data_IF_889703670717
#
_entry.id   IF_889703670717
#
_cell.length_a   1.000
_cell.length_b   1.000
_cell.length_c   1.000
_cell.angle_alpha   90.00
_cell.angle_beta   90.00
_cell.angle_gamma   90.00
#
_symmetry.space_group_name_H-M   'P 1'
#
loop_
_entity.id
_entity.type
_entity.pdbx_description
1 polymer ?
#
# COMPACT_ATOMS: atom_id res chain seq x y z
N UNK A 1 65.75 -10.50 -42.42
CA UNK A 1 64.82 -9.78 -42.08
C UNK A 1 63.58 -10.82 -41.87
N UNK A 2 63.26 -11.08 -40.68
CA UNK A 2 62.28 -11.77 -40.13
C UNK A 2 61.01 -11.20 -39.16
N UNK A 3 60.44 -10.69 -39.45
CA UNK A 3 59.71 -9.60 -38.73
C UNK A 3 58.47 -10.85 -37.92
N UNK A 4 58.56 -10.91 -36.58
CA UNK A 4 57.26 -11.38 -35.47
C UNK A 4 56.30 -10.50 -35.27
N UNK A 5 55.00 -10.94 -35.44
CA UNK A 5 54.05 -10.44 -35.06
C UNK A 5 53.08 -11.73 -34.34
N UNK A 6 53.35 -11.01 -33.13
CA UNK A 6 52.33 -11.63 -32.05
C UNK A 6 52.33 -10.79 -31.47
N UNK A 7 51.53 -10.16 -30.24
CA UNK A 7 50.72 -9.27 -29.22
C UNK A 7 49.83 -7.84 -29.34
N UNK A 8 48.66 -8.39 -29.57
CA UNK A 8 47.37 -7.70 -30.04
C UNK A 8 46.28 -8.01 -29.27
N UNK A 9 45.86 -9.38 -29.26
CA UNK A 9 44.61 -10.13 -28.56
C UNK A 9 44.78 -10.31 -26.92
N UNK A 10 45.80 -10.18 -26.71
CA UNK A 10 45.80 -10.43 -24.80
C UNK A 10 44.97 -9.27 -23.99
N UNK A 11 45.11 -7.92 -24.21
CA UNK A 11 45.14 -7.22 -24.03
C UNK A 11 43.54 -6.27 -23.83
N UNK A 12 42.88 -6.79 -24.79
CA UNK A 12 41.60 -6.77 -24.75
C UNK A 12 40.35 -7.29 -23.78
N UNK A 13 40.91 -8.77 -23.64
CA UNK A 13 40.22 -9.53 -22.15
C UNK A 13 40.73 -9.43 -21.04
N UNK A 14 41.57 -9.30 -21.10
CA UNK A 14 41.82 -8.95 -19.61
C UNK A 14 41.36 -7.54 -19.16
N UNK A 15 40.71 -6.35 -19.69
CA UNK A 15 40.43 -5.39 -19.13
C UNK A 15 38.70 -5.18 -18.91
N UNK A 16 37.88 -5.92 -19.84
CA UNK A 16 36.75 -6.65 -19.95
C UNK A 16 36.35 -7.36 -18.81
N UNK A 17 36.83 -8.68 -18.70
CA UNK A 17 36.96 -9.33 -17.42
C UNK A 17 37.06 -8.38 -15.52
N UNK A 18 38.36 -7.44 -15.90
CA UNK A 18 38.56 -6.57 -14.66
C UNK A 18 37.03 -5.77 -14.65
N UNK A 19 36.37 -5.51 -15.66
CA UNK A 19 35.47 -4.26 -15.39
C UNK A 19 34.07 -4.89 -14.89
N UNK A 20 33.81 -6.41 -15.09
CA UNK A 20 33.06 -7.25 -15.04
C UNK A 20 33.02 -7.84 -13.61
N UNK A 21 34.17 -8.02 -13.46
CA UNK A 21 34.31 -7.78 -11.39
C UNK A 21 33.64 -7.03 -10.60
N UNK A 22 34.47 -5.51 -10.92
CA UNK A 22 33.80 -4.43 -10.36
C UNK A 22 32.24 -4.04 -10.06
N UNK A 23 31.85 -4.45 -11.32
CA UNK A 23 29.94 -4.52 -11.55
C UNK A 23 29.49 -5.49 -10.72
N UNK A 24 30.22 -6.60 -10.59
CA UNK A 24 29.58 -7.58 -9.63
C UNK A 24 29.65 -7.31 -8.23
N UNK A 25 30.93 -6.77 -7.78
CA UNK A 25 31.07 -6.12 -6.70
C UNK A 25 30.25 -5.20 -6.25
N UNK A 26 29.83 -4.43 -6.62
CA UNK A 26 29.03 -3.17 -6.62
C UNK A 26 27.72 -3.57 -6.25
N UNK A 27 27.09 -4.86 -7.35
CA UNK A 27 25.82 -5.06 -7.42
C UNK A 27 25.48 -6.01 -5.97
N UNK A 28 26.49 -6.72 -5.74
CA UNK A 28 26.72 -7.62 -5.18
C UNK A 28 26.02 -7.05 -2.86
N UNK A 29 26.82 -5.95 -3.25
CA UNK A 29 26.87 -4.96 -2.09
C UNK A 29 25.72 -4.21 -2.12
N UNK A 30 25.28 -3.57 -3.18
CA UNK A 30 23.76 -3.29 -3.31
C UNK A 30 22.38 -4.34 -3.00
N UNK A 31 22.69 -5.53 -3.18
CA UNK A 31 21.80 -6.32 -3.02
C UNK A 31 22.13 -6.63 -1.38
N UNK A 32 22.99 -6.64 -0.66
CA UNK A 32 23.11 -6.93 0.60
C UNK A 32 22.53 -5.62 1.50
N UNK A 33 22.82 -4.46 0.98
CA UNK A 33 22.45 -3.36 1.36
C UNK A 33 20.64 -3.12 1.33
N UNK A 34 20.09 -3.45 0.81
CA UNK A 34 18.97 -3.44 0.13
C UNK A 34 17.80 -4.74 1.10
N UNK A 35 18.40 -5.84 1.25
CA UNK A 35 18.74 -6.98 1.80
C UNK A 35 18.40 -6.58 3.72
N UNK A 36 19.45 -5.64 3.96
CA UNK A 36 19.11 -5.28 5.53
C UNK A 36 17.87 -4.24 5.55
N UNK A 37 18.04 -3.59 4.48
CA UNK A 37 17.00 -2.79 4.78
C UNK A 37 15.51 -3.05 4.72
N UNK A 38 15.02 -4.14 3.79
CA UNK A 38 13.92 -4.99 3.35
C UNK A 38 13.75 -5.79 4.92
N UNK A 39 14.65 -6.36 5.62
CA UNK A 39 14.62 -7.17 6.95
C UNK A 39 14.31 -6.22 8.08
N UNK A 40 15.34 -5.42 8.15
CA UNK A 40 15.08 -3.84 8.48
C UNK A 40 12.96 -3.91 8.90
N UNK A 41 12.58 -3.13 7.65
CA UNK A 41 11.26 -2.49 7.36
C UNK A 41 10.11 -3.61 7.79
N UNK A 42 10.64 -5.28 7.61
CA UNK A 42 9.61 -6.29 7.99
C UNK A 42 9.81 -6.20 9.26
N UNK A 43 10.94 -6.49 10.26
CA UNK A 43 10.60 -6.05 11.72
C UNK A 43 9.98 -5.07 11.92
N UNK A 44 10.11 -3.94 11.24
CA UNK A 44 9.01 -2.71 11.99
C UNK A 44 7.70 -2.68 11.20
N UNK A 45 7.21 -3.40 10.07
CA UNK A 45 5.83 -3.86 9.99
C UNK A 45 5.17 -4.61 11.04
N UNK A 46 5.87 -5.37 11.12
CA UNK A 46 5.34 -6.78 12.30
C UNK A 46 5.42 -5.75 14.02
N UNK A 47 6.06 -5.13 14.16
CA UNK A 47 5.89 -4.04 15.58
C UNK A 47 4.93 -3.18 15.22
N UNK A 48 4.66 -2.32 14.28
CA UNK A 48 3.55 -1.74 13.59
C UNK A 48 2.58 -2.44 13.97
N UNK A 49 1.92 -3.76 13.97
CA UNK A 49 0.76 -4.45 14.12
C UNK A 49 0.23 -4.43 15.45
N UNK A 50 1.07 -3.41 16.31
CA UNK A 50 0.10 -3.39 17.35
C UNK A 50 -0.58 -2.42 17.54
N UNK A 51 0.15 -1.26 16.69
CA UNK A 51 -0.56 0.12 16.42
C UNK A 51 -1.18 0.31 15.21
N UNK A 52 -1.92 -0.13 14.39
CA UNK A 52 -2.61 -0.62 13.54
C UNK A 52 -2.95 1.00 12.56
N UNK A 53 -3.49 2.28 13.30
CA UNK A 53 -4.39 3.09 13.44
C UNK A 53 -3.56 3.97 13.48
N UNK A 54 -2.52 3.94 13.65
CA UNK A 54 -1.53 5.36 14.20
C UNK A 54 -1.13 5.92 12.76
N UNK A 55 -1.61 6.83 12.17
CA UNK A 55 -1.31 7.55 11.08
C UNK A 55 0.13 7.96 10.62
N UNK A 56 0.88 8.07 9.55
CA UNK A 56 1.87 8.44 9.14
C UNK A 56 2.02 9.26 7.99
N UNK A 57 3.06 9.83 7.71
CA UNK A 57 3.15 10.62 6.19
C UNK A 57 4.25 9.73 5.79
N UNK A 58 3.85 10.14 3.88
CA UNK A 58 4.63 10.10 3.07
C UNK A 58 4.62 10.93 1.72
N UNK A 59 6.41 11.98 1.95
CA UNK A 59 5.90 12.76 1.37
C UNK A 59 6.41 12.63 -0.13
N UNK A 60 5.68 13.60 -1.15
CA UNK A 60 5.89 13.11 -2.25
C UNK A 60 4.88 12.58 -2.80
N UNK A 61 3.31 12.07 -2.22
CA UNK A 61 2.43 11.34 -2.26
C UNK A 61 1.28 11.65 -2.19
N UNK A 62 0.17 11.03 -2.78
CA UNK A 62 -1.32 11.37 -2.78
C UNK A 62 -1.93 10.40 -1.96
N UNK A 63 -3.18 10.45 -1.66
CA UNK A 63 -3.59 9.24 -1.20
C UNK A 63 -5.24 9.31 -1.50
N UNK A 64 -5.33 8.41 -2.10
CA UNK A 64 -7.17 9.01 -2.90
C UNK A 64 -8.17 7.92 -2.52
N UNK A 65 -8.09 7.29 -1.36
CA UNK A 65 -8.59 6.25 -0.92
C UNK A 65 -9.86 5.74 -1.64
N UNK A 66 -11.08 5.43 -1.22
CA UNK A 66 -12.65 4.57 -2.10
C UNK A 66 -13.83 5.77 -2.15
N UNK A 67 -13.05 6.48 -1.04
CA UNK A 67 -14.47 7.60 -1.12
C UNK A 67 -14.03 8.72 -0.42
N UNK A 68 -14.83 9.66 -0.75
CA UNK A 68 -14.36 11.19 -0.43
C UNK A 68 -15.35 11.62 0.74
N UNK A 69 -14.28 11.84 1.60
CA UNK A 69 -15.38 12.38 3.28
C UNK A 69 -16.14 13.74 3.64
N UNK A 70 -14.35 14.38 3.30
CA UNK A 70 -14.83 15.65 2.85
C UNK A 70 -13.68 16.49 2.24
N UNK A 71 -14.30 17.33 1.29
CA UNK A 71 -13.46 18.46 0.73
C UNK A 71 -13.35 19.29 1.88
N UNK A 72 -12.50 19.22 2.90
CA UNK A 72 -12.21 20.70 3.94
C UNK A 72 -11.19 21.88 3.20
N UNK A 73 -11.41 22.17 2.26
CA UNK A 73 -11.07 23.51 1.05
C UNK A 73 -10.99 24.27 1.79
N UNK A 74 -12.56 24.81 3.15
CA UNK A 74 -12.74 25.94 4.10
C UNK A 74 -12.52 25.71 5.22
N UNK A 75 -11.63 24.61 5.62
CA UNK A 75 -11.34 24.75 7.59
C UNK A 75 -10.00 25.00 7.55
N UNK A 76 -9.87 26.15 9.12
CA UNK A 76 -8.45 26.89 9.09
C UNK A 76 -7.29 25.33 9.17
N UNK A 77 -7.25 24.45 8.10
CA UNK A 77 -6.05 23.48 8.38
C UNK A 77 -5.14 23.95 7.43
N UNK A 78 -3.92 24.46 8.49
CA UNK A 78 -2.76 25.46 7.93
C UNK A 78 -1.43 24.37 7.80
N UNK A 79 -1.82 22.86 8.41
CA UNK A 79 -0.40 22.13 8.83
C UNK A 79 -1.08 21.17 8.40
N UNK A 80 0.26 20.40 8.28
CA UNK A 80 -0.02 18.59 8.25
C UNK A 80 -0.73 18.15 8.93
N UNK A 81 -0.08 18.25 10.50
CA UNK A 81 -0.61 17.56 11.89
C UNK A 81 -1.93 18.06 12.32
N UNK A 82 -2.53 19.23 11.67
CA UNK A 82 -3.69 19.64 11.81
C UNK A 82 -4.29 18.54 11.09
N UNK A 83 -4.01 18.46 9.28
CA UNK A 83 -4.50 17.39 8.61
C UNK A 83 -4.82 15.88 9.41
N UNK A 84 -3.90 15.77 10.08
CA UNK A 84 -3.48 14.11 10.37
C UNK A 84 -4.03 14.41 11.53
N UNK A 85 -4.42 15.46 12.15
CA UNK A 85 -5.06 14.66 13.27
C UNK A 85 -7.15 15.34 13.12
N UNK A 86 -7.27 15.83 12.10
CA UNK A 86 -8.55 15.84 11.65
C UNK A 86 -9.35 14.44 10.97
N UNK A 87 -8.33 13.68 10.14
CA UNK A 87 -8.29 12.21 9.83
C UNK A 87 -8.40 11.72 10.80
N UNK A 88 -7.63 11.77 12.15
CA UNK A 88 -7.62 10.96 13.29
C UNK A 88 -8.81 10.54 14.03
N UNK A 89 -9.70 11.86 14.05
CA UNK A 89 -10.65 12.66 14.52
C UNK A 89 -12.09 12.16 13.76
N UNK A 90 -12.30 12.49 12.40
CA UNK A 90 -13.12 12.07 11.75
C UNK A 90 -13.58 10.54 11.35
N UNK A 91 -14.63 10.13 12.17
CA UNK A 91 -15.24 8.86 11.78
C UNK A 91 -15.36 8.52 10.43
N UNK A 92 -14.53 6.97 10.07
CA UNK A 92 -14.71 6.89 8.95
C UNK A 92 -13.46 7.06 8.13
N UNK A 93 -12.80 7.76 8.48
CA UNK A 93 -11.14 8.54 7.80
C UNK A 93 -10.37 7.53 8.05
N UNK A 94 -9.64 6.68 6.92
CA UNK A 94 -8.59 5.79 6.76
C UNK A 94 -7.32 6.05 6.16
N UNK A 95 -7.41 7.58 5.84
CA UNK A 95 -6.27 8.41 5.19
C UNK A 95 -6.92 9.82 4.59
N UNK A 96 -5.50 10.83 4.16
CA UNK A 96 -6.12 12.01 4.15
C UNK A 96 -4.65 12.39 3.09
N UNK A 97 -5.06 13.91 2.32
CA UNK A 97 -3.42 14.23 1.54
C UNK A 97 -3.38 15.59 1.94
N UNK A 98 -2.33 15.85 2.60
CA UNK A 98 -2.07 17.31 2.97
C UNK A 98 -1.56 18.12 1.56
N UNK A 99 -1.96 19.34 1.06
CA UNK A 99 -0.57 19.90 0.29
C UNK A 99 -0.65 21.48 0.76
N UNK A 100 0.45 22.00 0.76
CA UNK A 100 0.55 23.41 1.21
C UNK A 100 0.33 24.49 0.74
N UNK A 101 0.10 24.25 -0.97
CA UNK A 101 0.16 25.45 -2.01
C UNK A 101 -0.95 25.12 -2.75
N UNK A 102 -1.79 23.92 -3.22
CA UNK A 102 -2.77 23.73 -3.87
C UNK A 102 -3.66 24.62 -3.97
N UNK A 103 -3.94 25.29 -5.32
CA UNK A 103 -5.00 26.19 -5.51
C UNK A 103 -4.44 27.80 -4.51
N UNK A 104 -3.17 27.32 -4.25
CA UNK A 104 -2.94 28.91 -3.53
C UNK A 104 -2.76 29.20 -2.06
N UNK A 105 -3.80 27.49 -1.46
CA UNK A 105 -4.01 28.04 0.24
C UNK A 105 -3.82 26.23 0.07
N UNK A 106 -3.55 26.08 2.06
CA UNK A 106 -3.59 24.80 2.38
C UNK A 106 -4.42 23.89 2.01
N UNK A 107 -4.33 22.77 1.91
CA UNK A 107 -5.75 21.69 1.42
C UNK A 107 -5.15 20.54 1.87
N UNK A 108 -6.29 19.92 2.63
CA UNK A 108 -6.79 18.77 2.94
C UNK A 108 -7.53 17.97 2.70
N UNK A 109 -7.45 17.17 2.14
CA UNK A 109 -8.48 16.13 1.36
C UNK A 109 -8.55 14.53 2.50
N UNK A 110 -9.76 14.76 3.32
CA UNK A 110 -10.21 13.86 3.97
C UNK A 110 -10.55 12.20 3.22
N UNK A 111 -9.98 11.57 3.04
CA UNK A 111 -10.56 9.92 2.22
C UNK A 111 -11.23 9.05 3.19
N UNK A 112 -12.03 8.20 3.17
CA UNK A 112 -12.86 7.13 3.17
C UNK A 112 -12.03 5.89 2.53
N UNK A 113 -12.33 5.04 3.08
CA UNK A 113 -11.73 3.47 2.67
C UNK A 113 -10.38 3.55 2.20
N UNK A 114 -10.42 1.90 1.58
CA UNK A 114 -8.48 2.08 1.02
C UNK A 114 -8.35 2.52 -0.44
N UNK A 115 -7.55 3.00 -0.33
CA UNK A 115 -7.22 3.31 -1.64
C UNK A 115 -5.74 3.30 -1.95
N UNK A 116 -5.56 3.56 -3.01
CA UNK A 116 -3.58 3.47 -3.78
C UNK A 116 -2.98 4.97 -2.81
N UNK A 117 -1.64 4.65 -2.64
CA UNK A 117 -1.01 5.65 -3.04
C UNK A 117 -0.01 5.78 -3.99
N UNK A 118 -0.24 7.25 -4.60
CA UNK A 118 0.41 7.73 -5.87
C UNK A 118 1.80 8.70 -5.52
N UNK A 119 2.66 8.54 -6.47
CA UNK A 119 3.42 9.26 -6.55
C UNK A 119 2.72 10.82 -7.48
N UNK A 120 3.00 12.23 -6.50
CA UNK A 120 2.87 13.36 -7.15
C UNK A 120 3.56 14.32 -7.34
N UNK A 121 4.04 14.78 -5.70
CA UNK A 121 4.89 15.45 -5.94
C UNK A 121 5.52 16.59 -4.68
N UNK A 122 6.63 17.38 -4.55
CA UNK A 122 7.16 17.50 -3.15
C UNK A 122 6.60 18.15 -2.19
N UNK A 123 5.64 18.93 -2.33
CA UNK A 123 4.18 19.70 -2.24
C UNK A 123 3.28 18.81 -1.21
N UNK A 124 2.56 17.65 -1.91
CA UNK A 124 2.14 16.46 -1.65
C UNK A 124 2.31 15.64 -0.19
N UNK A 125 1.71 15.50 0.73
CA UNK A 125 1.78 14.52 1.67
C UNK A 125 0.70 13.67 1.91
N UNK A 126 0.70 12.33 1.53
CA UNK A 126 0.27 11.36 2.19
C UNK A 126 -0.15 10.71 2.98
N UNK A 127 -1.25 11.00 3.70
CA UNK A 127 -1.33 10.74 5.35
C UNK A 127 -2.01 9.23 5.35
N UNK A 128 -1.26 8.16 5.98
CA UNK A 128 -1.79 6.98 5.45
C UNK A 128 -1.75 6.14 7.08
N UNK A 129 -2.03 5.24 7.39
CA UNK A 129 -1.52 3.82 8.77
C UNK A 129 -0.23 3.59 8.50
N UNK A 130 0.04 3.41 9.24
CA UNK A 130 1.70 3.29 9.41
C UNK A 130 1.90 1.65 8.56
N UNK A 131 1.26 0.82 9.18
CA UNK A 131 1.25 -0.55 8.37
C UNK A 131 1.22 -0.42 6.81
N UNK A 132 0.28 0.63 6.10
CA UNK A 132 0.56 0.64 4.95
C UNK A 132 1.78 1.44 4.05
N UNK A 133 1.97 2.24 5.11
CA UNK A 133 3.61 2.85 4.95
C UNK A 133 4.77 1.64 4.43
N UNK A 134 4.44 0.93 5.40
CA UNK A 134 5.81 -0.11 6.05
C UNK A 134 5.47 -1.45 4.71
N UNK A 135 4.10 -1.48 4.44
CA UNK A 135 3.86 -2.33 2.81
C UNK A 135 4.06 -1.64 2.09
N UNK A 136 4.23 -0.88 1.52
CA UNK A 136 4.55 -0.11 0.08
C UNK A 136 5.99 -0.24 0.40
N UNK A 137 6.73 0.35 1.09
CA UNK A 137 8.05 0.10 1.56
C UNK A 137 8.80 -0.74 1.18
N UNK A 138 8.22 -1.56 2.02
CA UNK A 138 8.73 -3.65 1.52
C UNK A 138 8.36 -3.75 0.38
N UNK A 139 7.41 -3.78 -0.73
CA UNK A 139 6.62 -3.74 -2.49
C UNK A 139 8.15 -3.13 -3.02
N UNK A 140 8.32 -1.66 -2.45
CA UNK A 140 9.83 -1.31 -3.67
C UNK A 140 10.87 -1.99 -2.80
N UNK A 141 11.18 -2.19 -1.92
CA UNK A 141 12.51 -3.16 -1.59
C UNK A 141 12.64 -4.22 -2.42
N UNK A 142 11.34 -5.14 -2.34
CA UNK A 142 11.35 -6.41 -3.35
C UNK A 142 11.56 -6.11 -4.53
N UNK A 143 10.56 -4.98 -5.51
CA UNK A 143 11.31 -5.03 -6.37
C UNK A 143 12.60 -4.49 -6.80
N UNK A 144 13.47 -3.82 -6.48
CA UNK A 144 14.66 -3.29 -6.25
C UNK A 144 15.70 -4.59 -6.06
N UNK A 145 15.35 -5.64 -4.52
CA UNK A 145 16.49 -6.77 -4.50
C UNK A 145 15.76 -7.42 -6.32
N UNK A 146 14.97 -7.81 -6.31
CA UNK A 146 14.70 -8.38 -7.49
C UNK A 146 15.31 -8.06 -9.12
N UNK A 147 15.12 -6.86 -8.70
CA UNK A 147 16.29 -5.68 -10.06
C UNK A 147 17.33 -6.37 -10.43
N UNK A 148 17.67 -6.14 -8.94
CA UNK A 148 19.24 -6.15 -8.76
C UNK A 148 19.96 -7.76 -9.43
N UNK A 149 18.95 -8.32 -8.04
CA UNK A 149 19.21 -10.04 -8.83
C UNK A 149 19.50 -10.52 -9.93
N UNK A 150 18.41 -9.94 -10.58
CA UNK A 150 18.55 -9.86 -12.05
C UNK A 150 19.71 -9.42 -13.08
N UNK A 151 19.96 -8.15 -12.70
CA UNK A 151 21.30 -7.67 -12.99
C UNK A 151 22.39 -8.60 -12.77
N UNK A 152 22.72 -9.03 -11.39
CA UNK A 152 23.74 -9.63 -11.33
C UNK A 152 23.57 -11.34 -12.06
N UNK A 153 22.23 -12.08 -12.22
CA UNK A 153 22.31 -12.92 -12.77
C UNK A 153 22.31 -13.27 -14.07
N UNK A 154 21.97 -11.92 -14.89
CA UNK A 154 22.81 -11.54 -16.24
C UNK A 154 24.19 -11.62 -16.38
N UNK A 155 24.83 -10.83 -15.61
CA UNK A 155 26.55 -10.52 -15.93
C UNK A 155 27.27 -11.90 -15.71
N UNK A 156 26.41 -12.69 -14.74
CA UNK A 156 27.18 -13.96 -14.11
C UNK A 156 27.05 -14.75 -15.70
N UNK A 157 26.28 -14.97 -16.47
CA UNK A 157 25.34 -15.50 -17.50
C UNK A 157 26.15 -15.65 -19.03
N UNK A 158 26.23 -13.87 -18.44
CA UNK A 158 27.27 -13.51 -20.15
C UNK A 158 28.41 -13.29 -20.19
N UNK A 159 29.15 -13.45 -18.73
CA UNK A 159 30.72 -13.67 -19.14
C UNK A 159 31.01 -15.32 -18.43
N UNK A 160 30.46 -16.46 -18.44
CA UNK A 160 29.96 -17.85 -18.10
C UNK A 160 31.72 -18.21 -18.19
N UNK A 161 32.19 -17.87 -19.87
CA UNK A 161 33.82 -18.47 -20.15
C UNK A 161 34.52 -17.98 -19.21
N UNK A 162 34.62 -16.32 -18.83
CA UNK A 162 35.38 -15.47 -18.32
C UNK A 162 35.41 -15.96 -16.45
N UNK A 163 34.25 -16.80 -16.06
CA UNK A 163 34.38 -17.42 -15.03
C UNK A 163 34.00 -18.68 -14.84
N UNK A 164 35.23 -19.60 -15.76
CA UNK A 164 34.66 -21.36 -15.41
C UNK A 164 36.29 -21.41 -15.01
N UNK A 165 37.22 -20.40 -15.03
CA UNK A 165 38.28 -20.73 -13.25
C UNK A 165 37.40 -20.81 -12.26
N UNK A 166 36.41 -20.14 -11.80
CA UNK A 166 36.05 -20.29 -10.61
C UNK A 166 34.41 -21.23 -10.23
N UNK A 167 34.68 -22.16 -10.85
CA UNK A 167 33.01 -22.65 -11.00
C UNK A 167 32.35 -23.12 -9.72
N UNK A 168 33.29 -24.08 -8.79
CA UNK A 168 32.18 -25.00 -7.73
C UNK A 168 31.25 -23.81 -6.92
N UNK A 169 33.01 -22.75 -6.18
CA UNK A 169 32.17 -21.77 -5.76
C UNK A 169 30.57 -21.16 -5.70
N UNK A 170 31.00 -21.08 -7.14
CA UNK A 170 30.15 -19.44 -7.84
C UNK A 170 28.86 -20.33 -8.46
N UNK A 171 29.04 -21.75 -8.40
CA UNK A 171 27.57 -22.47 -8.89
C UNK A 171 26.67 -22.10 -7.72
N UNK A 172 27.18 -22.37 -6.05
CA UNK A 172 26.60 -22.52 -5.12
C UNK A 172 26.34 -21.09 -4.96
N UNK A 173 26.43 -19.76 -5.05
CA UNK A 173 25.79 -18.81 -4.91
C UNK A 173 25.12 -18.40 -5.95
N UNK A 174 25.08 -19.01 -7.27
CA UNK A 174 24.45 -18.64 -8.65
C UNK A 174 23.05 -19.24 -7.89
N UNK A 175 22.97 -20.76 -7.23
CA UNK A 175 21.61 -21.34 -6.90
C UNK A 175 21.23 -20.70 -5.57
N UNK A 176 21.80 -20.38 -4.60
CA UNK A 176 21.37 -19.50 -3.64
C UNK A 176 20.58 -18.32 -4.41
N UNK A 177 21.51 -17.06 -4.99
CA UNK A 177 20.58 -16.22 -5.54
C UNK A 177 19.25 -16.70 -6.56
N UNK A 178 19.50 -17.58 -7.27
CA UNK A 178 18.25 -17.97 -7.73
C UNK A 178 17.20 -17.99 -6.62
N UNK A 179 17.25 -19.51 -5.83
CA UNK A 179 16.50 -19.58 -4.85
C UNK A 179 15.92 -18.25 -3.76
N UNK A 180 17.22 -17.42 -3.60
CA UNK A 180 16.10 -15.73 -3.01
C UNK A 180 15.41 -14.97 -4.02
N UNK A 181 15.82 -15.36 -5.45
CA UNK A 181 15.03 -14.41 -6.38
C UNK A 181 13.28 -15.31 -6.31
N UNK A 182 13.62 -16.67 -6.52
CA UNK A 182 11.90 -17.16 -6.38
C UNK A 182 11.04 -16.89 -5.19
N UNK A 183 11.85 -16.81 -3.87
CA UNK A 183 11.21 -16.59 -2.50
C UNK A 183 10.96 -14.93 -2.53
N UNK A 184 11.68 -14.28 -3.13
CA UNK A 184 11.23 -12.54 -3.48
C UNK A 184 10.05 -12.63 -4.35
N UNK A 185 10.01 -13.21 -4.98
CA UNK A 185 8.82 -13.15 -5.72
C UNK A 185 7.56 -14.10 -5.20
N UNK A 186 7.89 -14.82 -4.72
CA UNK A 186 6.60 -15.09 -3.60
C UNK A 186 6.03 -14.02 -2.41
N UNK A 187 7.01 -13.32 -1.95
CA UNK A 187 6.71 -12.79 -0.73
C UNK A 187 6.41 -11.22 -1.51
N UNK A 188 6.95 -11.42 -2.56
CA UNK A 188 6.05 -9.75 -3.54
C UNK A 188 4.49 -10.27 -4.12
N UNK A 189 4.17 -11.22 -3.84
CA UNK A 189 2.39 -11.83 -3.80
C UNK A 189 1.80 -11.63 -2.81
N UNK A 190 2.77 -12.11 -1.32
CA UNK A 190 1.85 -12.29 -0.64
C UNK A 190 1.90 -10.57 0.34
N UNK A 191 2.68 -9.93 0.06
CA UNK A 191 2.58 -8.27 -0.07
C UNK A 191 1.71 -7.90 -0.75
N UNK A 192 1.23 -8.08 -2.53
CA UNK A 192 0.64 -7.44 -2.97
C UNK A 192 -0.98 -7.85 -2.35
N UNK A 193 -1.34 -9.46 -1.91
CA UNK A 193 -2.27 -9.47 -1.50
C UNK A 193 -2.69 -8.85 0.06
N UNK A 194 -2.42 -8.85 1.17
CA UNK A 194 -1.86 -7.69 1.42
C UNK A 194 -1.77 -5.90 1.69
N UNK A 195 -1.38 -5.53 0.57
CA UNK A 195 -2.39 -4.48 0.35
C UNK A 195 -3.53 -4.35 -0.18
N UNK A 196 -4.01 -5.71 -0.88
CA UNK A 196 -5.22 -5.51 -1.77
C UNK A 196 -6.27 -6.14 -0.33
N UNK A 197 -5.48 -6.40 0.66
CA UNK A 197 -6.64 -7.05 2.09
C UNK A 197 -6.70 -5.57 2.62
N UNK A 198 -5.93 -4.44 2.58
CA UNK A 198 -6.36 -3.15 2.97
C UNK A 198 -6.86 -2.21 1.95
N UNK A 199 -8.06 -3.07 0.28
CA UNK A 199 -8.88 -2.53 -0.27
C UNK A 199 -10.07 -3.43 -0.21
N UNK A 200 -9.64 -4.40 0.03
CA UNK A 200 -11.26 -5.60 0.46
C UNK A 200 -11.93 -5.73 1.62
N UNK A 201 -11.85 -4.95 2.75
CA UNK A 201 -11.77 -5.31 4.15
C UNK A 201 -13.06 -4.05 4.10
N UNK A 202 -13.14 -3.07 2.89
CA UNK A 202 -14.87 -2.41 3.19
C UNK A 202 -16.24 -3.29 2.60
N UNK A 203 -16.00 -4.48 1.74
CA UNK A 203 -17.58 -5.19 1.46
C UNK A 203 -17.76 -5.89 2.46
N UNK A 204 -17.18 -5.98 3.64
CA UNK A 204 -17.25 -6.67 4.70
C UNK A 204 -18.13 -5.97 5.83
N UNK A 205 -17.37 -4.69 5.74
CA UNK A 205 -18.06 -3.46 6.60
C UNK A 205 -18.87 -2.88 5.83
N UNK A 206 -19.52 -2.94 4.82
CA UNK A 206 -20.74 -2.06 3.80
C UNK A 206 -21.47 -3.43 3.93
N UNK A 207 -21.41 -4.46 4.27
CA UNK A 207 -22.65 -5.64 4.70
C UNK A 207 -22.78 -5.21 6.12
N UNK A 208 -21.93 -5.21 6.99
CA UNK A 208 -22.12 -5.22 8.21
C UNK A 208 -22.92 -4.06 9.04
N UNK A 209 -22.48 -2.37 7.90
CA UNK A 209 -23.61 -1.19 8.18
C UNK A 209 -24.95 -1.38 7.79
N UNK A 210 -25.24 -2.44 6.58
CA UNK A 210 -26.69 -2.82 5.95
C UNK A 210 -27.08 -3.88 6.33
N UNK A 211 -26.46 -4.58 7.95
CA UNK A 211 -27.30 -5.58 8.50
C UNK A 211 -28.14 -4.80 9.69
N UNK A 212 -27.59 -3.55 9.92
CA UNK A 212 -28.30 -3.09 11.15
C UNK A 212 -29.87 -2.14 10.05
N UNK A 213 -29.41 -2.43 9.17
CA UNK A 213 -30.51 -1.54 8.74
C UNK A 213 -31.48 -1.89 7.91
N UNK A 214 -31.77 -3.68 7.81
CA UNK A 214 -32.89 -5.01 7.77
C UNK A 214 -33.72 -4.49 9.22
N UNK A 215 -33.78 -3.96 9.71
CA UNK A 215 -34.65 -4.03 10.94
C UNK A 215 -35.76 -2.85 10.81
N UNK A 216 -35.48 -1.68 9.84
CA UNK A 216 -35.70 -0.39 9.99
C UNK A 216 -37.10 -0.52 9.43
N UNK A 217 -37.26 -1.36 8.29
CA UNK A 217 -38.38 -1.49 7.45
C UNK A 217 -39.54 -2.21 8.12
N UNK A 218 -39.10 -2.93 9.36
CA UNK A 218 -40.16 -3.84 10.62
C UNK A 218 -40.63 -2.45 11.11
N UNK A 219 -39.78 -1.79 11.73
CA UNK A 219 -40.72 -0.39 13.23
C UNK A 219 -41.63 0.36 12.37
N UNK A 220 -40.73 0.64 10.66
CA UNK A 220 -41.53 1.52 10.00
C UNK A 220 -43.09 0.92 9.57
N UNK A 221 -43.25 -0.62 9.34
CA UNK A 221 -44.43 -1.18 8.84
C UNK A 221 -45.43 -1.28 10.58
N UNK A 222 -44.70 -1.79 11.60
CA UNK A 222 -45.41 -1.44 12.63
C UNK A 222 -45.87 -0.36 13.65
N UNK A 223 -45.77 0.84 13.09
CA UNK A 223 -45.33 2.08 13.38
C UNK A 223 -47.08 2.77 12.44
N UNK A 224 -46.89 2.32 10.88
CA UNK A 224 -48.26 2.31 10.58
C UNK A 224 -49.22 1.63 11.08
N UNK A 225 -48.98 -0.17 11.03
CA UNK A 225 -49.87 -0.41 11.80
C UNK A 225 -50.43 0.14 12.95
N UNK A 226 -49.80 0.45 14.05
CA UNK A 226 -50.37 1.07 14.99
C UNK A 226 -51.15 2.72 15.07
N UNK A 227 -50.89 3.11 14.04
CA UNK A 227 -51.64 4.51 13.59
C UNK A 227 -53.46 4.01 13.00
N UNK A 228 -53.38 2.72 12.00
CA UNK A 228 -54.23 2.09 11.52
C UNK A 228 -55.44 1.61 12.82
N UNK A 229 -54.69 0.76 13.53
CA UNK A 229 -55.34 0.41 14.83
C UNK A 229 -55.88 1.79 15.97
N UNK A 230 -55.08 2.66 16.06
CA UNK A 230 -55.49 3.90 16.66
C UNK A 230 -56.69 4.66 16.09
N UNK A 231 -56.80 4.77 14.44
CA UNK A 231 -57.69 5.51 13.81
C UNK A 231 -59.02 4.45 14.09
N UNK A 232 -58.74 2.79 13.72
CA UNK A 232 -60.04 2.05 14.09
C UNK A 232 -60.75 2.22 15.18
N UNK A 233 -59.69 2.21 16.35
CA UNK A 233 -60.44 2.64 18.15
C UNK A 233 -61.27 3.86 17.81
N UNK A 234 -60.31 4.91 17.59
CA UNK A 234 -61.55 5.99 17.36
C UNK A 234 -62.22 6.28 17.03
N UNK A 235 -62.72 5.65 15.75
CA UNK A 235 -63.95 5.21 14.48
C UNK A 235 -65.05 4.48 15.41
N UNK A 236 -64.34 3.56 16.04
CA UNK A 236 -65.52 2.69 16.44
C UNK A 236 -66.38 3.31 18.32
N UNK A 237 -65.09 4.03 19.18
CA UNK A 237 -65.56 4.95 20.16
C UNK A 237 -66.55 5.94 19.70
N UNK A 238 -66.30 7.02 18.55
CA UNK A 238 -67.23 7.94 18.24
C UNK A 238 -68.43 7.30 17.54
N UNK A 239 -68.22 6.34 17.07
CA UNK A 239 -69.31 6.16 16.77
C UNK A 239 -70.54 5.08 17.33
N UNK A 240 -70.15 4.47 18.41
CA UNK A 240 -70.57 3.87 19.35
C UNK A 240 -71.79 4.66 20.48
N UNK A 241 -71.10 5.83 20.82
CA UNK A 241 -71.95 6.91 20.93
C UNK A 241 -73.33 7.56 20.69
N UNK A 242 -73.86 7.33 19.57
CA UNK A 242 -75.42 7.38 18.59
C UNK A 242 -75.94 6.60 18.50
N UNK A 243 -75.75 5.30 18.97
CA UNK A 243 -76.96 4.23 18.72
C UNK A 243 -77.16 3.87 20.51
N UNK A 244 -77.69 4.85 21.42
CA UNK A 244 -79.06 4.24 21.90
C UNK A 244 -80.21 5.28 22.03
N UNK A 245 -80.78 5.25 21.89
CA UNK A 245 -82.21 5.76 22.04
C UNK A 245 -83.47 4.91 21.88
N UNK A 246 -83.14 4.19 21.90
CA UNK A 246 -85.19 2.85 22.17
C UNK A 246 -85.20 2.50 23.40
#
# INVERSE_FOLDING_TARGET
>A
MMETSENSTTTTTTISTRSTILDLESLSKKYDTLLIQYNQVQADYINSLNNKNKLTTIQGSIYWGSGKLADTTNTKIRTLNECSALCSKTTGCTGATYNKVDYGEPMCWLRSGDGNVITAGPNNYAIVPITKKYLLTLKSLNSQLTETNNKIMTLIQNNRNDFDTQINERSEYYNLLKKNYDNLESERLNILDKINSFDTLDEAQKTSNLKVNKNYGSYILLMILLFICVFFISKMVIGGINGDSR
#
